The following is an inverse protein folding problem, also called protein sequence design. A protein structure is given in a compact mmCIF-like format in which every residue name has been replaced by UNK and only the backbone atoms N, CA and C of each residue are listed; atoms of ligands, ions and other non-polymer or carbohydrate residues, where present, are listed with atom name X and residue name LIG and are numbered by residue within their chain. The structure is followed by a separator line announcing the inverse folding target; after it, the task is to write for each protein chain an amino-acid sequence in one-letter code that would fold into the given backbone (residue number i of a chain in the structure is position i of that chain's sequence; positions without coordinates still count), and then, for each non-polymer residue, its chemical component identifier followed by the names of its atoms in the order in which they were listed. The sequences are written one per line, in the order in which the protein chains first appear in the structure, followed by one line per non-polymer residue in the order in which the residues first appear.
data_IF_187184449346
#
_entry.id   IF_187184449346
#
_cell.length_a   1.000
_cell.length_b   1.000
_cell.length_c   1.000
_cell.angle_alpha   90.00
_cell.angle_beta   90.00
_cell.angle_gamma   90.00
#
_symmetry.space_group_name_H-M   'P 1'
#
loop_
_entity.id
_entity.type
_entity.pdbx_description
1 polymer ?
#
# COMPACT_ATOMS: atom_id res chain seq x y z
N UNK A 1 -54.40 -40.91 3.21
CA UNK A 1 -53.57 -42.06 3.55
C UNK A 1 -52.27 -42.30 2.44
N UNK A 2 -51.34 -41.66 2.56
CA UNK A 2 -49.73 -41.94 2.23
C UNK A 2 -49.25 -41.46 3.44
N UNK A 3 -48.10 -42.12 4.54
CA UNK A 3 -47.43 -41.50 5.28
C UNK A 3 -46.07 -41.45 4.62
N UNK A 4 -45.01 -40.81 6.01
CA UNK A 4 -44.10 -41.22 5.59
C UNK A 4 -42.61 -41.14 4.99
N UNK A 5 -41.40 -39.94 5.22
CA UNK A 5 -40.62 -40.11 5.42
C UNK A 5 -39.71 -39.13 5.82
N UNK A 6 -39.59 -38.60 7.16
CA UNK A 6 -38.55 -37.14 7.55
C UNK A 6 -37.15 -38.50 7.36
N UNK A 7 -35.93 -38.19 7.43
CA UNK A 7 -34.89 -38.49 7.53
C UNK A 7 -33.89 -37.07 7.61
N UNK A 8 -33.78 -37.49 9.42
CA UNK A 8 -32.67 -36.74 9.75
C UNK A 8 -31.31 -36.52 9.49
N UNK A 9 -30.42 -35.96 9.00
CA UNK A 9 -29.15 -36.38 8.65
C UNK A 9 -28.28 -35.17 10.17
N UNK A 10 -27.61 -35.62 10.65
CA UNK A 10 -27.04 -35.13 11.34
C UNK A 10 -25.55 -35.11 10.65
N UNK A 11 -24.62 -33.76 10.32
CA UNK A 11 -24.02 -33.96 10.33
C UNK A 11 -22.73 -33.35 11.69
N UNK A 12 -22.12 -33.90 11.76
CA UNK A 12 -20.78 -33.52 13.21
C UNK A 12 -19.89 -32.68 12.53
N UNK A 13 -19.16 -31.28 12.99
CA UNK A 13 -18.42 -30.75 13.12
C UNK A 13 -17.40 -31.33 14.29
N UNK A 14 -16.36 -31.73 13.07
CA UNK A 14 -14.67 -31.86 13.28
C UNK A 14 -13.81 -30.44 13.48
N UNK A 15 -13.77 -29.65 13.99
CA UNK A 15 -12.83 -28.21 14.25
C UNK A 15 -11.46 -28.73 14.23
N UNK A 16 -10.49 -28.80 13.17
CA UNK A 16 -8.90 -28.76 13.66
C UNK A 16 -8.19 -27.91 13.20
N UNK A 17 -8.24 -27.13 14.66
CA UNK A 17 -7.35 -26.04 14.81
C UNK A 17 -5.59 -26.36 14.79
N UNK A 18 -4.99 -25.81 14.78
CA UNK A 18 -3.41 -26.21 13.94
C UNK A 18 -2.20 -24.98 13.91
N UNK A 19 -2.35 -24.05 14.90
CA UNK A 19 -1.96 -23.06 14.50
C UNK A 19 -0.23 -23.30 15.74
N UNK A 20 0.69 -23.40 15.02
CA UNK A 20 2.26 -23.58 15.51
C UNK A 20 2.96 -22.54 15.13
N UNK A 21 3.14 -21.59 16.40
CA UNK A 21 4.02 -20.38 16.75
C UNK A 21 5.66 -20.78 17.00
N UNK A 22 6.80 -20.64 16.34
CA UNK A 22 7.82 -20.95 16.79
C UNK A 22 8.30 -20.23 17.31
N UNK A 23 8.89 -19.27 18.86
CA UNK A 23 9.70 -18.62 19.37
C UNK A 23 10.45 -18.39 18.45
N UNK A 24 11.33 -17.48 18.24
CA UNK A 24 13.00 -17.36 18.16
C UNK A 24 13.27 -16.84 19.26
N UNK A 25 14.38 -17.23 20.14
CA UNK A 25 15.10 -16.50 21.33
C UNK A 25 15.64 -15.61 20.67
N UNK A 26 16.33 -14.73 21.67
CA UNK A 26 16.82 -13.73 22.40
C UNK A 26 17.92 -13.61 23.00
N UNK A 27 19.42 -13.47 22.52
CA UNK A 27 20.54 -13.47 23.34
C UNK A 27 21.65 -13.61 22.33
N UNK A 28 22.33 -12.07 22.43
CA UNK A 28 23.37 -11.83 22.55
C UNK A 28 23.45 -10.62 23.76
N UNK A 29 24.86 -10.64 24.74
CA UNK A 29 25.30 -9.81 25.42
C UNK A 29 26.83 -9.14 24.95
N UNK A 30 26.84 -8.03 24.42
CA UNK A 30 28.35 -7.06 24.61
C UNK A 30 28.52 -6.71 25.54
N UNK A 31 29.74 -7.46 26.29
CA UNK A 31 30.75 -7.12 27.30
C UNK A 31 31.63 -5.61 26.99
N UNK A 32 30.94 -4.58 27.55
CA UNK A 32 32.47 -3.75 27.70
C UNK A 32 33.11 -3.65 28.78
N UNK A 33 34.68 -3.84 28.48
CA UNK A 33 35.74 -3.34 29.34
C UNK A 33 35.79 -2.17 29.08
N UNK A 34 36.61 -2.41 30.99
CA UNK A 34 37.01 -1.13 31.49
C UNK A 34 38.35 -1.12 31.36
N UNK A 35 39.06 -0.30 30.92
CA UNK A 35 40.84 -0.16 30.97
C UNK A 35 40.90 0.72 32.21
N UNK A 36 41.76 0.06 33.21
CA UNK A 36 41.95 0.81 33.90
C UNK A 36 43.55 1.12 33.94
N UNK A 37 43.84 2.15 34.30
CA UNK A 37 45.45 3.23 33.75
C UNK A 37 45.79 3.06 34.73
N UNK A 38 47.12 2.31 35.53
CA UNK A 38 47.97 2.58 36.75
C UNK A 38 49.23 3.38 36.05
N UNK A 39 49.36 4.62 37.04
CA UNK A 39 50.31 5.52 37.09
C UNK A 39 51.22 5.13 37.89
N UNK A 40 52.37 4.86 37.47
CA UNK A 40 53.67 3.95 38.10
C UNK A 40 54.40 5.38 39.01
N UNK A 41 55.04 5.42 40.46
CA UNK A 41 55.86 5.55 40.73
C UNK A 41 57.30 5.07 40.58
N UNK A 42 58.11 6.40 40.68
CA UNK A 42 59.48 5.96 40.93
C UNK A 42 60.35 6.80 41.49
N UNK A 43 61.26 6.56 42.69
CA UNK A 43 61.36 7.89 43.91
C UNK A 43 63.31 8.02 43.18
N UNK A 44 63.74 8.42 44.07
CA UNK A 44 64.99 8.84 44.03
C UNK A 44 65.75 10.55 43.98
N UNK A 45 66.79 10.41 44.32
CA UNK A 45 67.88 10.38 45.08
C UNK A 45 68.67 11.60 46.01
N UNK A 46 68.59 11.74 47.12
CA UNK A 46 69.48 12.98 47.86
C UNK A 46 70.95 12.90 47.15
N UNK A 47 71.31 14.50 47.12
CA UNK A 47 72.22 14.84 47.29
C UNK A 47 72.68 16.22 47.43
N UNK A 48 73.68 15.96 48.31
CA UNK A 48 74.23 17.57 49.60
C UNK A 48 75.72 17.63 48.63
N UNK A 49 75.50 19.34 48.85
CA UNK A 49 75.94 19.99 47.71
C UNK A 49 76.48 21.36 48.14
N UNK A 50 77.31 21.64 49.27
CA UNK A 50 77.79 23.29 49.45
C UNK A 50 78.14 24.84 48.55
N UNK A 51 77.80 25.97 48.94
CA UNK A 51 78.83 27.01 49.00
C UNK A 51 79.36 26.86 47.40
N UNK A 52 78.56 28.26 46.96
CA UNK A 52 79.51 29.16 46.51
C UNK A 52 78.46 30.33 46.03
N UNK A 53 78.22 31.15 46.83
CA UNK A 53 77.24 32.58 47.30
C UNK A 53 78.70 33.54 47.12
N UNK A 54 78.80 33.96 46.34
CA UNK A 54 78.19 35.56 45.52
C UNK A 54 79.10 36.24 44.66
N UNK A 55 78.39 37.34 44.47
CA UNK A 55 78.39 38.08 42.95
C UNK A 55 77.94 37.88 41.44
N UNK A 56 76.39 37.34 41.73
CA UNK A 56 75.75 37.13 40.46
C UNK A 56 74.14 37.63 40.53
N UNK A 57 74.43 38.72 41.73
CA UNK A 57 72.84 39.12 42.36
C UNK A 57 72.01 40.27 41.38
N UNK A 58 72.76 40.95 40.49
CA UNK A 58 72.63 42.15 39.42
C UNK A 58 71.78 41.39 38.04
N UNK A 59 72.05 40.41 37.64
CA UNK A 59 72.06 40.06 36.25
C UNK A 59 70.66 38.82 36.81
N UNK A 60 71.08 37.78 37.64
CA UNK A 60 69.50 37.01 37.88
C UNK A 60 68.31 37.96 38.34
N UNK A 61 68.44 39.26 38.80
CA UNK A 61 67.13 40.69 39.29
C UNK A 61 66.82 40.53 37.77
N UNK A 62 67.48 41.24 36.55
CA UNK A 62 66.88 41.65 35.53
C UNK A 62 66.24 40.74 34.58
N UNK A 63 66.48 39.33 34.84
CA UNK A 63 65.91 37.73 34.28
C UNK A 63 64.84 37.79 34.83
N UNK A 64 65.19 37.85 36.32
CA UNK A 64 63.40 37.37 36.85
C UNK A 64 62.48 38.43 36.70
N UNK A 65 62.70 39.67 36.82
CA UNK A 65 61.92 41.33 35.99
C UNK A 65 60.94 40.56 34.63
N UNK A 66 62.40 40.24 33.78
CA UNK A 66 61.64 40.07 32.16
C UNK A 66 60.83 38.60 32.20
N UNK A 67 61.06 37.79 32.52
CA UNK A 67 60.48 36.67 32.95
C UNK A 67 59.15 36.84 33.50
N UNK A 68 59.29 37.76 34.49
CA UNK A 68 57.60 38.01 35.14
C UNK A 68 57.19 38.82 34.41
N UNK A 69 57.74 39.69 33.03
CA UNK A 69 56.59 40.62 32.58
C UNK A 69 56.48 39.51 31.31
N UNK A 70 57.10 38.72 30.86
CA UNK A 70 56.86 37.50 29.93
C UNK A 70 55.62 36.78 30.27
N UNK A 71 55.55 36.16 31.39
CA UNK A 71 54.62 35.86 31.84
C UNK A 71 53.41 36.30 31.95
N UNK A 72 53.26 37.37 32.76
CA UNK A 72 52.45 38.58 32.48
C UNK A 72 51.35 38.53 31.22
N UNK A 73 52.44 38.78 30.18
CA UNK A 73 51.76 39.33 29.06
C UNK A 73 51.47 38.01 28.19
N UNK A 74 52.05 36.96 28.57
CA UNK A 74 51.59 35.19 28.00
C UNK A 74 49.92 35.15 28.64
N UNK A 75 50.22 35.15 30.08
CA UNK A 75 48.50 35.51 30.69
C UNK A 75 48.12 36.03 30.16
N UNK A 76 47.90 37.45 29.79
CA UNK A 76 47.41 38.75 28.66
C UNK A 76 47.01 37.98 27.77
N UNK A 77 47.88 37.55 26.97
CA UNK A 77 47.09 36.72 25.65
C UNK A 77 46.24 36.01 25.73
N UNK A 78 46.86 34.79 26.41
CA UNK A 78 45.55 33.38 26.78
C UNK A 78 44.21 33.91 27.14
N UNK A 79 44.06 35.03 27.75
CA UNK A 79 42.94 35.95 28.40
C UNK A 79 42.30 36.10 27.32
N UNK A 80 42.83 36.87 26.25
CA UNK A 80 42.12 37.39 24.86
C UNK A 80 41.78 36.16 23.97
N UNK A 81 42.74 35.28 23.91
CA UNK A 81 42.35 34.08 23.23
C UNK A 81 40.52 33.46 23.24
N UNK A 82 40.91 33.15 24.77
CA UNK A 82 39.64 32.60 25.83
C UNK A 82 38.80 33.37 25.45
N UNK A 83 38.75 34.98 25.61
CA UNK A 83 37.57 35.25 25.58
C UNK A 83 37.02 35.67 23.66
N UNK A 84 37.71 35.76 23.02
CA UNK A 84 37.92 35.47 21.75
C UNK A 84 36.61 33.85 21.50
N UNK A 85 37.70 32.95 21.64
CA UNK A 85 36.92 31.62 21.43
C UNK A 85 35.43 31.53 22.02
N UNK A 86 35.42 32.11 23.33
CA UNK A 86 33.83 32.62 23.85
C UNK A 86 32.79 32.65 22.99
N UNK A 87 33.13 34.45 22.87
CA UNK A 87 32.78 35.01 21.46
C UNK A 87 32.20 33.93 20.54
N UNK A 88 33.15 33.62 19.90
CA UNK A 88 33.02 32.83 18.78
C UNK A 88 31.96 31.78 18.84
N UNK A 89 32.00 30.76 20.09
CA UNK A 89 30.76 29.96 20.25
C UNK A 89 29.92 30.48 20.84
N UNK A 90 29.59 32.26 21.08
CA UNK A 90 28.13 32.51 21.19
C UNK A 90 27.74 32.97 19.88
N UNK A 91 28.36 33.30 18.52
CA UNK A 91 27.87 33.85 17.38
C UNK A 91 27.37 32.66 16.92
N UNK A 92 28.20 31.43 16.84
CA UNK A 92 27.88 30.21 15.96
C UNK A 92 26.39 29.65 17.04
N UNK A 93 25.94 29.68 18.30
CA UNK A 93 25.03 29.11 18.63
C UNK A 93 24.19 30.05 18.55
N UNK A 94 24.11 31.86 18.65
CA UNK A 94 22.88 32.36 17.85
C UNK A 94 22.63 32.04 16.32
N UNK A 95 23.33 31.89 15.50
CA UNK A 95 23.43 31.56 14.00
C UNK A 95 22.48 30.34 14.00
N UNK A 96 22.77 29.53 15.26
CA UNK A 96 22.44 27.98 15.06
C UNK A 96 20.47 28.24 15.35
N UNK A 97 20.41 29.23 16.53
CA UNK A 97 19.26 29.83 16.77
C UNK A 97 18.18 30.46 16.01
N UNK A 98 18.77 31.04 14.89
CA UNK A 98 18.52 32.21 14.24
C UNK A 98 17.81 31.45 13.06
N UNK A 99 18.54 30.31 12.56
CA UNK A 99 18.77 29.13 11.43
C UNK A 99 17.01 28.34 12.29
N UNK A 100 17.33 27.74 13.50
CA UNK A 100 15.79 26.95 13.86
C UNK A 100 14.98 27.83 14.08
N UNK A 101 14.82 28.82 14.22
CA UNK A 101 13.53 29.75 14.02
C UNK A 101 13.05 30.07 12.95
N UNK A 102 13.72 30.49 11.75
CA UNK A 102 13.79 30.74 10.32
C UNK A 102 12.93 29.07 9.51
N UNK A 103 13.81 27.87 10.28
CA UNK A 103 13.32 26.62 9.63
C UNK A 103 11.79 26.27 10.06
N UNK A 104 11.35 26.65 11.07
CA UNK A 104 9.94 26.52 12.36
C UNK A 104 8.90 27.07 11.29
N UNK A 105 9.43 28.16 10.42
CA UNK A 105 8.21 29.15 10.50
C UNK A 105 7.83 28.61 8.90
N UNK A 106 9.28 28.23 7.74
CA UNK A 106 9.03 27.96 6.34
C UNK A 106 8.22 26.52 6.70
N UNK A 107 8.33 25.75 7.84
CA UNK A 107 7.73 24.36 8.05
C UNK A 107 6.24 24.79 8.43
N UNK A 108 6.10 25.14 9.21
CA UNK A 108 4.80 26.17 9.46
C UNK A 108 4.08 26.37 8.45
N UNK A 109 4.38 27.29 7.44
CA UNK A 109 3.93 28.07 6.50
C UNK A 109 3.50 26.33 5.48
N UNK A 110 4.20 25.69 4.77
CA UNK A 110 3.85 24.38 4.02
C UNK A 110 3.23 23.44 4.88
N UNK A 111 2.84 23.26 6.09
CA UNK A 111 2.05 22.01 7.06
C UNK A 111 0.24 23.44 7.14
N UNK A 112 0.44 24.92 6.97
CA UNK A 112 -1.10 25.48 6.64
C UNK A 112 -1.53 25.06 5.29
N UNK A 113 -0.51 25.57 4.47
CA UNK A 113 -0.85 24.96 3.02
C UNK A 113 -1.45 23.41 2.62
N UNK A 114 -0.64 22.62 3.47
CA UNK A 114 -0.96 21.32 3.34
C UNK A 114 -2.41 21.22 4.09
N UNK A 115 -3.06 21.24 4.93
CA UNK A 115 -4.03 21.33 5.62
C UNK A 115 -5.54 22.05 4.80
N UNK A 116 -4.89 23.14 3.96
CA UNK A 116 -5.97 23.80 3.05
C UNK A 116 -6.41 22.91 2.23
N UNK A 117 -5.17 22.47 1.34
CA UNK A 117 -5.07 21.47 0.06
C UNK A 117 -5.85 20.40 0.49
N UNK A 118 -6.04 19.98 2.02
CA UNK A 118 -6.43 18.54 2.07
C UNK A 118 -8.30 18.26 1.65
N UNK A 119 -8.62 17.26 0.70
CA UNK A 119 -9.58 17.51 -0.03
C UNK A 119 -9.78 18.13 -1.14
N UNK A 120 -9.03 19.04 -1.46
CA UNK A 120 -8.82 19.92 -2.87
C UNK A 120 -7.99 19.41 -3.26
N UNK A 121 -6.95 18.80 -3.48
CA UNK A 121 -5.56 18.41 -4.13
C UNK A 121 -5.78 17.04 -4.50
N UNK A 122 -5.52 16.51 -5.52
CA UNK A 122 -5.74 14.84 -6.19
C UNK A 122 -4.74 13.89 -5.23
N UNK A 123 -5.06 13.16 -4.03
CA UNK A 123 -4.55 12.07 -3.98
C UNK A 123 -4.50 12.08 -2.54
N UNK A 124 -3.54 11.19 -1.33
CA UNK A 124 -3.76 11.11 0.39
C UNK A 124 -3.01 11.92 0.25
N UNK A 125 -2.43 11.90 2.08
CA UNK A 125 -0.93 12.49 2.22
C UNK A 125 0.11 11.63 1.69
N UNK A 126 0.04 10.35 2.21
CA UNK A 126 0.92 8.96 1.63
C UNK A 126 1.34 9.44 0.13
N UNK A 127 0.39 9.50 -0.28
CA UNK A 127 0.77 9.87 -1.83
C UNK A 127 1.59 11.24 -2.37
N UNK A 128 0.77 12.16 -1.26
CA UNK A 128 2.01 13.10 -1.35
C UNK A 128 3.76 13.36 -1.41
N UNK A 129 3.60 12.21 -0.16
CA UNK A 129 4.93 12.11 0.74
C UNK A 129 5.97 11.48 0.14
N UNK A 130 5.00 10.32 -1.25
CA UNK A 130 5.82 9.35 -2.16
C UNK A 130 6.80 9.94 -3.06
N UNK A 131 7.43 10.10 -3.12
CA UNK A 131 8.91 10.20 -4.37
C UNK A 131 8.20 9.92 -5.76
N UNK A 132 8.21 8.57 -5.66
CA UNK A 132 7.71 7.94 -6.87
C UNK A 132 6.88 8.49 -7.37
N UNK A 133 5.52 8.23 -6.66
CA UNK A 133 3.57 9.21 -6.39
C UNK A 133 3.69 10.46 -7.70
N UNK A 134 2.79 9.49 -8.67
CA UNK A 134 2.70 11.32 -9.50
C UNK A 134 1.82 12.17 -8.98
N UNK A 135 1.41 12.08 -7.62
CA UNK A 135 0.74 13.25 -6.98
C UNK A 135 2.00 13.60 -5.95
N UNK A 136 3.18 13.21 -5.23
CA UNK A 136 4.17 13.98 -4.73
C UNK A 136 4.22 15.54 -5.25
N UNK A 137 4.31 15.97 -3.77
CA UNK A 137 4.30 17.15 -3.29
C UNK A 137 5.90 17.43 -2.69
N UNK A 138 6.59 17.78 -3.39
CA UNK A 138 7.88 18.35 -3.31
C UNK A 138 8.46 19.18 -2.21
N UNK A 139 7.64 20.09 -1.87
CA UNK A 139 7.83 21.09 -0.94
C UNK A 139 6.96 20.74 0.17
N UNK A 140 5.94 19.76 0.47
CA UNK A 140 5.53 19.01 1.60
C UNK A 140 6.85 17.99 2.30
N UNK A 141 7.10 16.99 1.26
CA UNK A 141 8.32 16.15 1.21
C UNK A 141 9.39 16.82 2.23
N UNK A 142 9.92 17.56 1.93
CA UNK A 142 11.28 18.80 2.24
C UNK A 142 10.99 19.23 3.39
N UNK A 143 10.07 19.63 3.62
CA UNK A 143 9.62 20.01 5.17
C UNK A 143 9.20 19.16 5.48
N UNK A 144 8.86 18.06 5.40
CA UNK A 144 8.44 17.03 6.59
C UNK A 144 9.03 16.78 7.42
N UNK A 145 10.32 16.50 7.42
CA UNK A 145 11.25 16.92 8.78
C UNK A 145 11.19 17.64 9.66
N UNK A 146 10.82 18.43 9.30
CA UNK A 146 10.80 20.14 9.99
C UNK A 146 9.75 20.33 11.00
N UNK A 147 8.75 19.94 10.16
CA UNK A 147 7.36 20.07 11.36
C UNK A 147 7.64 19.14 12.34
N UNK A 148 7.07 19.87 13.34
CA UNK A 148 6.50 19.33 14.65
C UNK A 148 5.91 18.35 14.91
N UNK A 149 5.78 17.20 15.27
CA UNK A 149 5.06 15.87 15.51
C UNK A 149 3.76 16.15 15.88
N UNK A 150 3.58 17.37 16.57
CA UNK A 150 2.04 17.60 17.02
C UNK A 150 1.32 17.86 15.37
N UNK A 151 1.78 18.47 14.74
CA UNK A 151 1.48 18.84 13.28
C UNK A 151 1.08 18.07 12.15
N UNK A 152 1.97 17.34 12.30
CA UNK A 152 2.18 15.91 11.87
C UNK A 152 1.01 15.35 11.93
N UNK A 153 0.82 15.28 13.24
CA UNK A 153 -0.71 14.03 14.02
C UNK A 153 -1.93 14.96 13.23
N UNK A 154 -1.92 16.44 13.41
CA UNK A 154 -3.14 16.65 13.04
C UNK A 154 -3.39 16.45 11.67
N UNK A 155 -2.10 16.63 10.66
CA UNK A 155 -2.37 16.74 9.22
C UNK A 155 -2.93 14.94 8.90
N UNK A 156 -2.15 14.48 9.48
CA UNK A 156 -2.59 12.76 9.38
C UNK A 156 -4.13 12.72 10.04
N UNK A 157 -3.77 12.71 10.88
CA UNK A 157 -5.70 13.09 11.09
C UNK A 157 -6.83 13.44 10.16
N UNK A 158 -6.81 14.54 10.23
CA UNK A 158 -7.88 15.19 8.48
C UNK A 158 -7.42 14.34 7.48
N UNK A 159 -6.44 14.34 7.57
CA UNK A 159 -6.15 12.83 6.06
C UNK A 159 -7.13 11.78 6.30
N UNK A 160 -7.04 11.19 7.57
CA UNK A 160 -7.59 9.90 7.87
C UNK A 160 -9.16 10.27 8.27
N UNK A 161 -9.42 11.25 8.67
CA UNK A 161 -11.21 11.73 8.73
C UNK A 161 -11.99 11.54 7.13
N UNK A 162 -10.80 12.65 6.08
CA UNK A 162 -11.41 12.72 4.61
C UNK A 162 -11.53 11.68 3.94
N UNK A 163 -10.15 10.67 4.18
CA UNK A 163 -10.37 9.47 3.76
C UNK A 163 -11.63 8.39 4.29
N UNK A 164 -11.96 8.49 5.40
CA UNK A 164 -13.04 7.91 5.85
C UNK A 164 -14.10 8.40 5.45
N UNK A 165 -14.52 10.27 4.98
CA UNK A 165 -15.65 10.33 4.49
C UNK A 165 -15.64 10.04 3.21
N UNK A 166 -14.67 9.93 2.45
CA UNK A 166 -15.07 9.57 1.05
C UNK A 166 -14.97 7.63 0.76
N UNK A 167 -14.69 6.80 1.90
CA UNK A 167 -15.60 5.79 2.00
C UNK A 167 -16.50 5.01 3.16
N UNK A 168 -17.62 6.48 3.12
CA UNK A 168 -18.40 6.45 3.79
C UNK A 168 -19.53 5.12 2.87
N UNK A 169 -19.74 4.37 3.25
CA UNK A 169 -20.13 3.08 2.59
C UNK A 169 -21.50 3.04 1.84
N UNK A 170 -21.56 3.01 0.65
CA UNK A 170 -22.99 2.88 0.45
C UNK A 170 -23.88 1.91 1.35
N UNK A 171 -24.97 2.36 2.02
CA UNK A 171 -25.71 0.88 2.65
C UNK A 171 -26.33 0.02 1.73
N UNK A 172 -26.04 -0.96 1.59
CA UNK A 172 -26.72 -2.30 0.67
C UNK A 172 -28.57 -2.62 1.16
N UNK A 173 -29.29 -2.36 0.00
CA UNK A 173 -30.35 -2.61 0.08
C UNK A 173 -30.80 -3.91 0.22
N UNK A 174 -29.36 -4.70 0.46
CA UNK A 174 -29.66 -6.40 0.41
C UNK A 174 -28.87 -6.80 1.28
N UNK A 175 -28.83 -7.61 1.46
CA UNK A 175 -27.77 -8.86 2.44
C UNK A 175 -26.33 -8.87 2.21
N UNK A 176 -25.34 -8.82 2.12
CA UNK A 176 -23.38 -8.54 2.00
C UNK A 176 -23.19 -9.60 2.81
N UNK A 177 -21.90 -10.16 2.16
CA UNK A 177 -21.27 -10.92 3.49
C UNK A 177 -19.73 -9.77 3.04
N UNK A 178 -19.25 -9.34 4.41
CA UNK A 178 -17.83 -8.47 4.75
C UNK A 178 -16.61 -8.55 3.55
N UNK A 179 -16.94 -10.50 3.37
CA UNK A 179 -15.37 -10.28 2.77
C UNK A 179 -15.80 -10.84 1.49
N UNK A 180 -17.10 -10.70 0.37
CA UNK A 180 -17.70 -10.58 -0.97
C UNK A 180 -17.33 -8.82 -0.81
N UNK A 181 -17.26 -7.87 -0.70
CA UNK A 181 -16.46 -6.27 -0.80
C UNK A 181 -15.40 -6.46 -1.39
N UNK A 182 -15.22 -7.05 -2.99
CA UNK A 182 -14.00 -6.68 -3.05
C UNK A 182 -13.46 -6.17 -4.72
N UNK A 183 -12.88 -5.13 -4.83
CA UNK A 183 -13.40 -4.76 -5.97
C UNK A 183 -12.07 -5.19 -6.84
N UNK A 184 -12.46 -5.11 -8.46
CA UNK A 184 -11.42 -5.87 -8.92
C UNK A 184 -10.53 -4.53 -9.91
N UNK A 185 -9.06 -5.62 -9.88
CA UNK A 185 -8.16 -4.44 -10.24
C UNK A 185 -8.26 -4.32 -11.75
N UNK A 186 -7.97 -2.84 -11.71
CA UNK A 186 -8.21 -2.06 -13.24
C UNK A 186 -7.30 -2.81 -14.58
N UNK A 187 -6.23 -3.57 -13.68
CA UNK A 187 -5.72 -4.33 -15.12
C UNK A 187 -6.26 -5.46 -15.34
N UNK A 188 -7.05 -6.03 -14.44
CA UNK A 188 -8.43 -7.34 -14.78
C UNK A 188 -9.05 -6.92 -16.08
N UNK A 189 -9.88 -5.30 -15.98
CA UNK A 189 -10.54 -4.85 -17.20
C UNK A 189 -9.54 -4.78 -18.50
N UNK A 190 -8.47 -4.23 -18.19
CA UNK A 190 -7.86 -4.13 -19.17
C UNK A 190 -7.39 -5.18 -19.84
N UNK A 191 -7.64 -6.77 -19.87
CA UNK A 191 -7.04 -7.40 -20.43
C UNK A 191 -8.33 -8.03 -21.05
N UNK A 192 -9.89 -7.33 -20.88
CA UNK A 192 -10.75 -7.67 -21.70
C UNK A 192 -11.04 -6.34 -22.53
N UNK A 193 -10.44 -5.51 -22.66
CA UNK A 193 -11.29 -4.22 -23.03
C UNK A 193 -10.75 -4.92 -24.90
N UNK A 194 -9.82 -5.64 -25.54
CA UNK A 194 -9.55 -6.05 -26.91
C UNK A 194 -10.95 -7.08 -27.31
N UNK A 195 -11.66 -7.92 -26.72
CA UNK A 195 -12.75 -8.25 -26.85
C UNK A 195 -13.61 -7.61 -26.82
N UNK A 196 -14.25 -6.78 -25.92
CA UNK A 196 -15.01 -5.79 -25.58
C UNK A 196 -15.53 -4.95 -26.65
N UNK A 197 -14.13 -4.14 -27.20
CA UNK A 197 -14.12 -3.69 -28.84
C UNK A 197 -14.25 -4.61 -29.62
N UNK A 198 -14.00 -5.56 -29.96
CA UNK A 198 -14.60 -6.40 -30.51
C UNK A 198 -16.20 -6.74 -31.28
N UNK A 199 -16.34 -7.12 -30.07
CA UNK A 199 -17.75 -7.67 -29.60
C UNK A 199 -18.89 -6.35 -30.02
N UNK A 200 -18.36 -5.14 -29.98
CA UNK A 200 -19.12 -3.66 -30.07
C UNK A 200 -18.71 -3.76 -31.97
N UNK A 201 -17.88 -3.78 -32.49
CA UNK A 201 -17.67 -3.74 -33.82
C UNK A 201 -18.49 -4.81 -34.80
N UNK A 202 -18.67 -6.43 -33.70
CA UNK A 202 -19.56 -7.09 -34.40
C UNK A 202 -21.14 -6.86 -34.25
N UNK A 203 -21.26 -6.20 -33.07
CA UNK A 203 -22.98 -5.49 -32.91
C UNK A 203 -23.03 -4.13 -34.09
N UNK A 204 -22.23 -3.74 -34.66
CA UNK A 204 -21.80 -2.64 -35.40
C UNK A 204 -21.95 -1.69 -34.67
N UNK A 205 -21.92 -1.57 -33.30
CA UNK A 205 -21.62 -0.06 -32.46
C UNK A 205 -20.53 0.61 -31.73
N UNK A 206 -20.53 1.74 -32.23
CA UNK A 206 -19.15 2.00 -31.68
C UNK A 206 -18.92 1.75 -30.13
N UNK A 207 -17.62 1.29 -29.61
CA UNK A 207 -17.40 0.60 -28.56
C UNK A 207 -17.75 1.45 -27.25
N UNK A 208 -17.52 3.26 -27.37
CA UNK A 208 -17.77 4.06 -26.18
C UNK A 208 -20.01 3.95 -25.70
N UNK A 209 -20.17 3.32 -26.84
CA UNK A 209 -21.65 3.24 -27.12
C UNK A 209 -22.20 1.72 -26.47
N UNK A 210 -21.40 0.21 -26.03
CA UNK A 210 -21.82 -0.55 -25.93
C UNK A 210 -21.76 -0.26 -24.55
N UNK A 211 -23.27 -1.24 -24.32
CA UNK A 211 -23.88 -1.16 -22.89
C UNK A 211 -23.46 -2.24 -22.14
N UNK A 212 -22.97 -1.98 -20.79
CA UNK A 212 -21.96 -2.95 -20.18
C UNK A 212 -23.22 -3.29 -19.02
N UNK A 213 -23.59 -4.02 -18.41
CA UNK A 213 -23.99 -4.31 -17.25
C UNK A 213 -23.22 -5.48 -16.15
N UNK A 214 -23.08 -4.75 -15.14
CA UNK A 214 -22.22 -5.47 -14.16
C UNK A 214 -23.48 -5.58 -12.85
N UNK A 215 -24.55 -6.30 -12.77
CA UNK A 215 -25.05 -6.67 -11.69
C UNK A 215 -24.76 -7.08 -10.44
N UNK A 216 -23.61 -7.02 -9.73
CA UNK A 216 -23.20 -7.02 -8.68
C UNK A 216 -22.21 -5.90 -8.17
N UNK A 217 -22.73 -4.95 -7.15
CA UNK A 217 -22.51 -3.67 -6.82
C UNK A 217 -21.63 -3.94 -5.65
N UNK A 218 -20.41 -3.22 -5.67
CA UNK A 218 -19.37 -3.48 -4.66
C UNK A 218 -19.93 -1.62 -4.06
N UNK A 219 -18.41 -1.24 -4.82
CA UNK A 219 -18.73 0.73 -4.28
C UNK A 219 -18.63 1.29 -6.04
N UNK A 220 -19.11 0.42 -6.99
CA UNK A 220 -19.66 1.28 -7.96
C UNK A 220 -17.73 1.63 -8.77
N UNK A 221 -17.29 1.22 -8.80
CA UNK A 221 -15.37 1.42 -9.38
C UNK A 221 -15.34 0.79 -10.20
N UNK A 222 -16.32 -0.49 -11.34
CA UNK A 222 -16.50 -1.01 -12.31
C UNK A 222 -16.45 0.31 -13.26
N UNK A 223 -17.35 0.75 -13.62
CA UNK A 223 -18.06 2.22 -14.01
C UNK A 223 -17.05 3.06 -13.93
N UNK A 224 -15.91 3.41 -13.28
CA UNK A 224 -14.55 4.54 -13.59
C UNK A 224 -13.40 3.43 -14.13
N UNK A 225 -13.37 2.28 -14.00
CA UNK A 225 -12.38 1.76 -14.79
C UNK A 225 -12.62 0.94 -16.21
N UNK A 226 -13.46 0.98 -16.42
CA UNK A 226 -14.19 0.53 -17.98
C UNK A 226 -13.99 2.09 -18.73
N UNK A 227 -14.46 3.15 -17.48
CA UNK A 227 -14.38 4.44 -18.72
C UNK A 227 -13.32 4.88 -18.64
N UNK A 228 -12.30 4.70 -18.03
CA UNK A 228 -10.71 4.51 -18.38
C UNK A 228 -10.49 4.22 -19.32
N UNK A 229 -10.87 3.20 -20.16
CA UNK A 229 -11.02 2.36 -21.44
C UNK A 229 -11.43 3.27 -22.28
N UNK A 230 -12.73 3.82 -21.98
CA UNK A 230 -13.15 4.60 -23.05
C UNK A 230 -14.85 4.41 -23.21
N UNK A 231 -15.30 3.18 -22.46
CA UNK A 231 -16.50 2.62 -22.15
C UNK A 231 -17.27 3.51 -21.14
N UNK A 232 -18.18 4.27 -21.53
CA UNK A 232 -19.14 5.13 -20.93
C UNK A 232 -20.17 4.76 -20.69
N UNK A 233 -21.20 3.44 -21.55
CA UNK A 233 -22.21 3.68 -20.87
C UNK A 233 -22.13 1.88 -19.98
N UNK A 234 -22.08 2.43 -18.84
CA UNK A 234 -22.03 0.87 -17.86
C UNK A 234 -22.83 1.58 -16.88
N UNK A 235 -23.73 0.31 -16.59
CA UNK A 235 -24.54 -0.06 -15.50
C UNK A 235 -24.41 -0.56 -14.31
N UNK A 236 -24.22 -0.08 -13.55
CA UNK A 236 -23.83 -0.62 -11.96
C UNK A 236 -24.45 0.39 -10.84
N UNK A 237 -25.51 -0.37 -10.41
CA UNK A 237 -26.31 0.41 -9.44
C UNK A 237 -26.22 -0.21 -8.04
N UNK A 238 -26.69 0.71 -6.70
CA UNK A 238 -26.99 -0.53 -5.52
C UNK A 238 -27.94 -0.82 -5.52
N UNK A 239 -28.45 -1.85 -6.10
CA UNK A 239 -29.53 -2.35 -6.17
C UNK A 239 -29.35 -4.25 -5.98
N UNK A 240 -30.26 -4.93 -5.65
CA UNK A 240 -30.15 -6.24 -5.32
C UNK A 240 -30.33 -6.58 -6.95
N UNK A 241 -29.97 -7.26 -7.86
CA UNK A 241 -29.96 -7.72 -8.68
C UNK A 241 -30.95 -9.08 -8.57
N UNK A 242 -30.87 -9.91 -7.95
CA UNK A 242 -31.93 -11.14 -7.20
C UNK A 242 -33.35 -10.64 -7.62
N UNK A 243 -33.74 -9.18 -6.82
CA UNK A 243 -35.01 -9.06 -7.04
C UNK A 243 -35.49 -7.83 -8.03
N UNK A 244 -34.92 -7.77 -8.85
CA UNK A 244 -34.99 -7.19 -10.34
C UNK A 244 -36.42 -7.58 -10.82
N UNK A 245 -37.43 -7.17 -11.01
CA UNK A 245 -38.38 -7.61 -11.93
C UNK A 245 -37.63 -8.00 -13.71
N UNK A 246 -37.11 -6.85 -13.91
CA UNK A 246 -36.54 -6.26 -15.16
C UNK A 246 -35.44 -5.85 -15.26
N UNK A 247 -34.08 -6.66 -15.99
CA UNK A 247 -32.85 -5.95 -16.15
C UNK A 247 -32.60 -4.75 -16.89
N UNK A 248 -31.81 -4.06 -16.41
CA UNK A 248 -31.40 -2.67 -17.71
C UNK A 248 -31.01 -3.12 -18.73
N UNK A 249 -31.33 -2.40 -20.05
CA UNK A 249 -31.22 -2.72 -21.42
C UNK A 249 -29.19 -2.90 -21.75
N UNK A 250 -28.79 -3.72 -22.03
CA UNK A 250 -27.14 -4.26 -22.39
C UNK A 250 -26.79 -4.99 -22.73
N UNK A 251 -25.80 -4.89 -23.80
CA UNK A 251 -25.18 -5.86 -24.91
C UNK A 251 -24.46 -6.84 -24.45
N UNK A 252 -23.36 -6.82 -23.32
CA UNK A 252 -22.44 -7.64 -22.30
C UNK A 252 -23.19 -7.78 -21.35
N UNK A 253 -23.22 -8.72 -20.48
CA UNK A 253 -22.33 -8.69 -18.72
C UNK A 253 -20.88 -8.94 -18.52
N UNK A 254 -20.38 -7.59 -17.53
CA UNK A 254 -19.08 -7.70 -17.29
C UNK A 254 -19.40 -8.23 -15.86
N UNK A 255 -18.59 -8.49 -15.25
CA UNK A 255 -18.82 -8.85 -13.61
C UNK A 255 -17.60 -9.54 -13.16
N UNK A 256 -17.09 -9.51 -11.73
CA UNK A 256 -16.48 -10.23 -10.80
C UNK A 256 -17.76 -10.26 -9.45
N UNK A 257 -18.14 -11.34 -9.33
CA UNK A 257 -19.33 -11.73 -8.54
C UNK A 257 -18.64 -12.23 -6.93
N UNK A 258 -19.44 -11.89 -6.01
CA UNK A 258 -19.27 -12.81 -4.85
C UNK A 258 -19.18 -13.93 -4.94
N UNK A 259 -17.86 -13.91 -4.05
CA UNK A 259 -17.42 -16.07 -4.43
C UNK A 259 -18.10 -16.67 -3.25
N UNK A 260 -18.76 -16.67 -2.42
CA UNK A 260 -19.75 -17.09 -1.24
C UNK A 260 -20.87 -17.88 -1.72
N UNK A 261 -21.70 -18.56 -0.94
CA UNK A 261 -22.84 -18.87 -1.12
C UNK A 261 -22.98 -19.55 -2.28
N UNK A 262 -24.60 -19.29 -2.84
CA UNK A 262 -24.96 -19.94 -4.08
C UNK A 262 -24.80 -18.60 -5.44
N UNK A 263 -24.22 -17.55 -5.34
CA UNK A 263 -24.09 -15.99 -6.04
C UNK A 263 -23.43 -16.75 -7.05
N UNK A 264 -22.43 -17.53 -7.31
CA UNK A 264 -21.67 -18.05 -8.92
C UNK A 264 -22.76 -18.54 -9.71
N UNK A 265 -23.37 -19.80 -8.73
CA UNK A 265 -24.09 -20.54 -9.28
C UNK A 265 -25.68 -19.79 -10.11
N UNK A 266 -25.85 -19.06 -9.09
CA UNK A 266 -26.94 -18.01 -10.00
C UNK A 266 -26.68 -17.42 -11.18
N UNK A 267 -25.84 -16.71 -10.90
CA UNK A 267 -24.71 -15.59 -11.76
C UNK A 267 -25.17 -16.89 -13.31
N UNK A 268 -24.60 -18.15 -13.42
CA UNK A 268 -24.49 -18.62 -14.30
C UNK A 268 -25.71 -19.29 -15.30
N UNK A 269 -26.67 -19.50 -14.32
CA UNK A 269 -28.08 -19.68 -14.56
C UNK A 269 -28.48 -18.24 -15.09
N UNK A 270 -28.56 -16.90 -14.63
CA UNK A 270 -28.70 -16.05 -15.29
C UNK A 270 -27.91 -15.42 -16.30
N UNK A 271 -26.78 -15.97 -16.73
CA UNK A 271 -25.81 -15.95 -17.90
C UNK A 271 -26.74 -16.96 -19.31
N UNK A 272 -26.97 -18.11 -18.64
CA UNK A 272 -27.60 -19.00 -19.81
C UNK A 272 -29.31 -18.60 -19.89
N UNK A 273 -29.73 -17.89 -19.31
CA UNK A 273 -31.58 -17.31 -19.47
C UNK A 273 -31.04 -15.90 -20.87
N UNK A 274 -30.03 -15.33 -20.20
CA UNK A 274 -30.11 -13.96 -20.76
C UNK A 274 -29.58 -13.92 -22.30
N UNK A 275 -28.57 -15.35 -22.68
CA UNK A 275 -28.22 -15.23 -23.88
C UNK A 275 -27.43 -14.39 -24.43
N UNK A 276 -27.01 -13.39 -23.98
CA UNK A 276 -25.94 -11.93 -24.39
C UNK A 276 -24.78 -12.69 -23.79
N UNK A 277 -23.59 -12.23 -24.56
CA UNK A 277 -22.04 -12.48 -23.97
C UNK A 277 -21.68 -11.82 -22.75
N UNK A 278 -20.92 -12.45 -22.22
CA UNK A 278 -20.96 -12.63 -20.86
C UNK A 278 -19.25 -12.51 -20.15
N UNK A 279 -18.49 -11.59 -19.70
CA UNK A 279 -17.22 -11.46 -19.17
C UNK A 279 -17.37 -11.85 -17.51
N UNK A 280 -17.11 -13.36 -17.44
CA UNK A 280 -17.44 -13.31 -15.56
C UNK A 280 -15.60 -13.50 -14.81
N UNK A 281 -15.30 -12.43 -14.31
CA UNK A 281 -14.18 -12.84 -13.31
C UNK A 281 -14.30 -13.85 -12.04
N UNK A 282 -13.48 -14.92 -12.00
CA UNK A 282 -14.15 -15.92 -11.77
C UNK A 282 -13.03 -16.81 -10.66
N UNK A 283 -12.91 -17.33 -9.90
CA UNK A 283 -11.82 -18.03 -9.23
C UNK A 283 -11.96 -19.36 -9.85
N UNK A 284 -10.51 -19.96 -10.34
CA UNK A 284 -9.90 -21.41 -11.20
C UNK A 284 -11.05 -22.54 -10.76
N UNK A 285 -10.98 -22.47 -9.07
CA UNK A 285 -12.13 -23.91 -8.82
C UNK A 285 -13.79 -24.04 -9.33
N UNK A 286 -13.96 -22.59 -9.76
CA UNK A 286 -15.38 -22.75 -10.47
C UNK A 286 -15.30 -23.85 -11.83
N UNK A 287 -14.18 -23.86 -12.33
CA UNK A 287 -15.07 -24.77 -13.56
C UNK A 287 -15.07 -26.15 -12.96
N UNK A 288 -14.87 -26.45 -11.83
CA UNK A 288 -14.96 -28.27 -11.63
C UNK A 288 -15.92 -28.39 -10.86
N UNK A 289 -17.14 -27.15 -10.46
CA UNK A 289 -18.05 -27.66 -9.71
C UNK A 289 -18.88 -27.64 -10.36
N UNK A 290 -19.94 -29.02 -10.16
CA UNK A 290 -20.79 -29.33 -10.93
C UNK A 290 -21.88 -28.95 -11.35
N UNK A 291 -21.98 -27.72 -10.74
CA UNK A 291 -23.12 -26.59 -11.58
C UNK A 291 -22.45 -26.31 -12.94
N UNK A 292 -21.19 -26.52 -13.05
CA UNK A 292 -20.37 -25.83 -14.36
C UNK A 292 -20.71 -26.56 -15.40
N UNK A 293 -21.21 -25.58 -16.45
CA UNK A 293 -21.22 -26.32 -18.12
C UNK A 293 -20.04 -25.15 -19.03
N UNK A 294 -19.02 -26.13 -18.78
CA UNK A 294 -17.74 -25.08 -19.54
C UNK A 294 -17.84 -25.18 -21.36
N UNK A 295 -19.01 -26.15 -22.04
CA UNK A 295 -18.89 -26.03 -23.36
C UNK A 295 -19.06 -24.49 -23.86
N UNK A 296 -19.66 -23.70 -23.31
CA UNK A 296 -20.32 -22.12 -23.64
C UNK A 296 -18.84 -21.38 -23.18
N UNK A 297 -17.86 -21.71 -22.51
CA UNK A 297 -17.00 -20.56 -21.71
C UNK A 297 -15.73 -20.81 -23.01
N UNK A 298 -15.01 -19.86 -22.89
CA UNK A 298 -13.28 -19.57 -23.18
C UNK A 298 -12.61 -18.78 -22.19
N UNK A 299 -11.52 -18.97 -21.62
CA UNK A 299 -10.56 -18.36 -20.56
C UNK A 299 -10.13 -17.43 -21.16
N UNK A 300 -9.66 -16.46 -20.16
CA UNK A 300 -8.90 -15.49 -20.55
C UNK A 300 -7.60 -15.29 -19.78
N UNK A 301 -7.25 -16.17 -19.64
CA UNK A 301 -6.06 -16.48 -18.42
C UNK A 301 -5.09 -15.20 -18.12
N UNK A 302 -4.66 -14.35 -17.01
CA UNK A 302 -3.76 -13.64 -16.99
C UNK A 302 -2.51 -13.95 -17.10
N UNK A 303 -1.16 -12.95 -17.47
CA UNK A 303 0.37 -13.28 -17.06
C UNK A 303 0.22 -13.26 -16.32
N UNK A 304 -0.37 -12.56 -15.15
CA UNK A 304 -0.45 -12.41 -13.54
C UNK A 304 -1.10 -12.72 -12.45
N UNK A 305 -1.61 -13.33 -11.99
CA UNK A 305 -2.44 -13.35 -10.74
C UNK A 305 -3.25 -11.78 -10.40
N UNK A 306 -4.25 -11.82 -10.82
CA UNK A 306 -5.04 -10.57 -10.30
C UNK A 306 -4.96 -10.15 -8.89
N UNK A 307 -5.08 -9.30 -8.80
CA UNK A 307 -5.66 -7.94 -6.98
C UNK A 307 -6.73 -8.10 -7.23
N UNK A 308 -7.76 -7.87 -6.27
CA UNK A 308 -8.63 -7.36 -5.07
C UNK A 308 -8.09 -6.20 -4.31
N UNK A 309 -9.27 -5.83 -4.34
CA UNK A 309 -9.24 -4.24 -3.15
C UNK A 309 -10.27 -4.39 -2.43
N UNK A 310 -10.36 -4.61 -1.14
CA UNK A 310 -11.60 -4.58 -0.32
C UNK A 310 -11.62 -2.60 0.28
N UNK A 311 -12.49 -2.30 -0.19
CA UNK A 311 -12.75 -0.46 0.45
C UNK A 311 -12.09 -1.16 1.62
N UNK A 312 -11.54 0.52 2.31
CA UNK A 312 -11.48 0.60 3.52
C UNK A 312 -12.91 1.00 4.53
N UNK A 313 -12.54 -0.04 5.62
CA UNK A 313 -14.06 0.30 6.07
C UNK A 313 -14.99 -0.90 6.45
N UNK A 314 -14.55 -2.03 4.99
CA UNK A 314 -15.27 -3.13 4.60
C UNK A 314 -14.99 -4.20 5.71
N UNK A 315 -13.80 -4.15 5.70
CA UNK A 315 -12.79 -5.39 6.66
C UNK A 315 -12.66 -5.17 8.18
N UNK A 316 -13.61 -6.16 8.85
CA UNK A 316 -13.43 -6.10 10.76
C UNK A 316 -12.07 -5.72 10.50
N UNK A 317 -12.05 -4.97 12.04
CA UNK A 317 -10.66 -4.46 12.42
C UNK A 317 -9.33 -5.73 12.78
N UNK A 318 -10.20 -6.81 13.18
CA UNK A 318 -9.68 -8.01 13.28
C UNK A 318 -8.75 -8.66 11.89
N UNK A 319 -9.53 -8.36 11.29
CA UNK A 319 -8.51 -9.04 9.98
C UNK A 319 -8.14 -7.78 8.61
N UNK A 320 -7.57 -6.83 9.45
CA UNK A 320 -6.63 -6.12 8.58
C UNK A 320 -5.59 -5.95 8.75
N UNK A 321 -5.05 -5.99 7.54
CA UNK A 321 -3.60 -6.38 6.81
C UNK A 321 -3.02 -5.38 6.68
N UNK A 322 -1.63 -5.20 6.88
CA UNK A 322 -0.61 -3.69 7.12
C UNK A 322 -0.33 -3.18 5.58
N UNK A 323 -1.11 -4.01 4.70
CA UNK A 323 -1.01 -3.26 2.65
C UNK A 323 -2.27 -3.24 2.94
N UNK A 324 -2.37 -1.50 3.47
CA UNK A 324 -3.77 -0.42 2.59
C UNK A 324 -3.02 0.53 2.07
N UNK A 325 -3.67 0.34 0.27
CA UNK A 325 -3.80 1.35 -0.28
C UNK A 325 -4.66 2.11 -0.35
N UNK A 326 -4.74 2.97 -1.65
CA UNK A 326 -5.59 4.15 -1.30
C UNK A 326 -6.62 3.63 -2.08
N UNK A 327 -6.68 2.55 -2.93
CA UNK A 327 -7.51 1.78 -3.23
C UNK A 327 -8.46 0.34 -1.91
N UNK A 328 -7.91 0.74 -0.90
CA UNK A 328 -8.13 -0.69 0.11
C UNK A 328 -7.20 -1.39 0.79
N UNK A 329 -7.31 -2.36 1.23
CA UNK A 329 -6.60 -3.78 1.31
C UNK A 329 -6.75 -4.44 0.31
N UNK A 330 -5.35 -4.80 -0.51
CA UNK A 330 -4.82 -5.57 -1.19
C UNK A 330 -5.58 -7.15 -0.57
N UNK A 331 -6.35 -8.17 -1.53
CA UNK A 331 -6.48 -9.18 -1.39
C UNK A 331 -6.34 -9.62 -2.50
N UNK A 332 -6.11 -11.47 -2.54
CA UNK A 332 -5.64 -12.29 -3.51
C UNK A 332 -6.01 -13.74 -3.15
N UNK A 333 -7.15 -13.61 -2.99
CA UNK A 333 -7.17 -15.74 -2.39
C UNK A 333 -7.54 -16.47 -3.10
N UNK A 334 -7.89 -16.51 -4.87
CA UNK A 334 -7.75 -17.07 -5.60
C UNK A 334 -6.92 -16.81 -6.87
N UNK A 335 -6.75 -17.68 -7.50
CA UNK A 335 -6.33 -17.58 -8.86
C UNK A 335 -7.41 -17.41 -9.96
N UNK A 336 -7.72 -16.20 -10.08
CA UNK A 336 -9.11 -15.74 -10.83
C UNK A 336 -8.58 -15.56 -12.39
N UNK A 337 -9.27 -15.85 -13.77
CA UNK A 337 -9.37 -15.67 -14.87
C UNK A 337 -11.13 -15.16 -15.49
N UNK A 338 -11.13 -14.35 -16.73
CA UNK A 338 -11.87 -14.27 -17.26
C UNK A 338 -12.71 -15.58 -18.17
N UNK A 339 -13.86 -16.28 -17.29
CA UNK A 339 -14.72 -17.03 -18.22
C UNK A 339 -15.78 -15.83 -19.19
N UNK A 340 -15.66 -16.04 -20.23
CA UNK A 340 -15.86 -15.85 -21.32
C UNK A 340 -17.04 -16.67 -22.34
N UNK A 341 -18.31 -16.08 -22.50
CA UNK A 341 -19.07 -16.72 -23.18
C UNK A 341 -19.49 -16.61 -24.56
N UNK A 342 -20.09 -17.76 -25.17
CA UNK A 342 -20.68 -17.14 -27.00
C UNK A 342 -21.17 -15.38 -26.77
N UNK A 343 -20.10 -15.38 -27.93
CA UNK A 343 -20.30 -13.87 -28.54
C UNK A 343 -19.01 -13.47 -29.43
N UNK A 344 -17.66 -14.18 -29.09
CA UNK A 344 -16.51 -14.33 -30.01
C UNK A 344 -16.57 -15.17 -29.93
N UNK A 345 -15.82 -15.86 -31.36
CA UNK A 345 -15.43 -17.48 -31.67
C UNK A 345 -14.21 -17.60 -30.91
N UNK A 346 -13.94 -18.40 -30.54
CA UNK A 346 -13.06 -19.19 -30.08
C UNK A 346 -11.44 -18.73 -30.83
N UNK A 347 -11.88 -18.88 -32.09
CA UNK A 347 -10.71 -18.75 -33.87
C UNK A 347 -10.28 -17.05 -33.31
N UNK A 348 -11.23 -16.23 -32.83
CA UNK A 348 -11.14 -14.95 -33.26
C UNK A 348 -10.42 -14.35 -31.52
N UNK A 349 -11.10 -14.79 -30.78
CA UNK A 349 -10.54 -14.47 -28.97
C UNK A 349 -8.80 -14.95 -29.15
N UNK A 350 -8.85 -15.99 -29.78
CA UNK A 350 -7.18 -16.58 -30.05
C UNK A 350 -6.39 -15.62 -31.09
N UNK A 351 -6.96 -14.77 -31.75
CA UNK A 351 -6.17 -14.02 -32.90
C UNK A 351 -5.86 -13.12 -32.22
N UNK A 352 -7.14 -12.14 -30.94
CA UNK A 352 -6.75 -10.84 -30.56
C UNK A 352 -5.58 -11.12 -29.31
N UNK A 353 -5.70 -12.57 -28.53
CA UNK A 353 -4.41 -12.59 -27.42
C UNK A 353 -3.16 -13.16 -28.59
N UNK A 354 -3.19 -13.85 -29.07
CA UNK A 354 -1.76 -14.43 -29.38
C UNK A 354 -0.90 -13.14 -30.06
N UNK A 355 -1.49 -12.18 -30.41
CA UNK A 355 -1.03 -10.54 -30.61
C UNK A 355 -0.81 -9.96 -29.17
N UNK A 356 -0.83 -10.50 -28.63
CA UNK A 356 -1.15 -9.05 -27.24
C UNK A 356 -0.23 -10.25 -26.04
N UNK A 357 0.87 -9.92 -25.64
CA UNK A 357 1.40 -10.88 -24.96
C UNK A 357 1.34 -11.08 -23.18
N UNK A 358 0.37 -10.31 -23.05
CA UNK A 358 -0.14 -9.93 -22.03
C UNK A 358 -1.11 -11.15 -20.83
N UNK A 359 -1.61 -12.27 -22.13
CA UNK A 359 -2.29 -12.69 -21.56
C UNK A 359 -2.25 -14.13 -22.20
N UNK A 360 -2.86 -15.53 -21.89
CA UNK A 360 -2.89 -17.09 -21.86
C UNK A 360 -4.25 -17.03 -22.28
N UNK A 361 -4.74 -18.23 -22.86
CA UNK A 361 -5.54 -18.35 -23.69
C UNK A 361 -6.09 -19.48 -24.14
N UNK A 362 -7.20 -20.20 -23.14
CA UNK A 362 -7.34 -21.72 -22.91
C UNK A 362 -8.64 -21.90 -23.74
N UNK A 363 -9.21 -23.32 -24.50
CA UNK A 363 -10.33 -23.21 -24.60
C UNK A 363 -10.90 -24.43 -22.75
N UNK A 364 -11.78 -24.68 -22.76
CA UNK A 364 -11.94 -25.95 -21.83
C UNK A 364 -11.53 -27.08 -21.98
N UNK A 365 -11.26 -27.98 -22.76
CA UNK A 365 -10.53 -28.99 -22.94
C UNK A 365 -8.73 -28.68 -22.98
N UNK A 366 -8.32 -27.74 -23.30
CA UNK A 366 -6.83 -26.69 -22.93
C UNK A 366 -6.88 -26.72 -21.32
N UNK A 367 -7.56 -26.47 -20.90
CA UNK A 367 -7.34 -25.71 -19.61
C UNK A 367 -7.80 -26.87 -18.37
N UNK A 368 -8.25 -27.91 -18.66
CA UNK A 368 -8.12 -28.78 -17.89
C UNK A 368 -6.97 -29.62 -18.18
N UNK A 369 -6.27 -29.86 -19.33
CA UNK A 369 -5.34 -30.64 -19.76
C UNK A 369 -3.59 -29.73 -19.16
N UNK A 370 -3.83 -28.07 -19.17
CA UNK A 370 -2.99 -27.53 -18.74
C UNK A 370 -2.58 -27.78 -17.17
N UNK A 371 -3.90 -27.85 -16.30
CA UNK A 371 -3.83 -27.50 -14.92
C UNK A 371 -3.51 -29.19 -14.55
N UNK A 372 -3.52 -30.54 -14.72
CA UNK A 372 -3.55 -31.72 -14.37
C UNK A 372 -1.88 -32.35 -14.75
N UNK A 373 -1.16 -31.16 -15.07
CA UNK A 373 0.43 -31.39 -15.06
C UNK A 373 1.44 -30.45 -14.20
N UNK A 374 0.52 -29.44 -13.36
CA UNK A 374 1.25 -28.19 -12.15
C UNK A 374 0.86 -28.49 -10.84
N UNK A 375 0.16 -29.80 -9.99
CA UNK A 375 0.08 -29.32 -9.04
C UNK A 375 0.88 -30.65 -8.56
N UNK A 376 1.83 -30.96 -9.07
CA UNK A 376 2.80 -32.05 -8.89
C UNK A 376 4.03 -30.94 -8.78
N UNK A 377 4.61 -29.76 -9.13
CA UNK A 377 5.63 -28.88 -8.63
C UNK A 377 5.01 -27.51 -7.80
#
# INVERSE_FOLDING_TARGET
MMSDAVEHVKEGEEARDGTQTVAASDQCKDDVGAENVSSTKAGGAGGDGGKEETKLTGRKRKRRRQNKQNKKNMAARLKEIKQAEEAEAKEEKKIASEEEEENEDVGLKVLQEALEQIGKKKGTLSDWLNEKHRFCWNELRAAWPKIPKKNKRRLIQKDKDLVKESHVMAEHPFMTESDDHCETDPKAYGDIVCALKRLAAKLKKPFKDLAIYDPYFCNGAVVKNLASHGFRNVYNKNEDFYAMKEYPPHDVVVTNPPYSSDHVERLLQFVEKNKKPAFLLMPKYIHEKPFFSGKRFTFVVPSKRYVYWTPKGLRPKEKRQNHASTLGIRTSPFISFWYVTQGLPYKELRGLYKKNTLCNYLNYDDLSAKFDKRDDE
#
